data_IF_862555985210
#
_entry.id   IF_862555985210
#
_cell.length_a   1.000
_cell.length_b   1.000
_cell.length_c   1.000
_cell.angle_alpha   90.00
_cell.angle_beta   90.00
_cell.angle_gamma   90.00
#
_symmetry.space_group_name_H-M   'P 1'
#
loop_
_entity.id
_entity.type
_entity.pdbx_description
1 polymer ?
#
# COMPACT_ATOMS: atom_id res chain seq x y z
N UNK A 1 -25.93 0.81 59.49
CA UNK A 1 -24.89 0.45 59.79
C UNK A 1 -24.10 -0.78 58.98
N UNK A 2 -23.58 -0.70 57.84
CA UNK A 2 -22.60 0.19 56.87
C UNK A 2 -22.47 -0.92 56.16
N UNK A 3 -23.24 -1.21 55.27
CA UNK A 3 -23.10 -1.54 53.61
C UNK A 3 -22.49 -0.74 52.95
N UNK A 4 -22.16 0.41 52.82
CA UNK A 4 -21.42 1.68 52.33
C UNK A 4 -20.03 1.05 52.53
N UNK A 5 -20.02 1.19 53.75
CA UNK A 5 -18.29 1.15 54.34
C UNK A 5 -17.32 -0.45 53.52
N UNK A 6 -18.53 -1.29 53.51
CA UNK A 6 -17.56 -2.41 53.32
C UNK A 6 -18.25 -2.41 51.32
N UNK A 7 -18.41 -1.64 50.39
CA UNK A 7 -18.95 -1.34 49.65
C UNK A 7 -17.21 -0.80 49.22
N UNK A 8 -17.42 -0.15 49.88
CA UNK A 8 -15.85 0.81 49.27
C UNK A 8 -14.33 0.31 50.09
N UNK A 9 -14.33 -0.45 50.53
CA UNK A 9 -13.47 -1.70 51.22
C UNK A 9 -13.13 -2.76 49.72
N UNK A 10 -14.16 -2.80 49.34
CA UNK A 10 -13.94 -4.10 48.34
C UNK A 10 -13.73 -3.22 47.11
N UNK A 11 -13.96 -2.00 46.59
CA UNK A 11 -13.27 -1.09 45.41
C UNK A 11 -12.03 -1.04 45.87
N UNK A 12 -11.47 -0.34 46.76
CA UNK A 12 -10.00 -0.44 47.15
C UNK A 12 -9.11 -1.14 46.91
N UNK A 13 -9.87 -2.92 47.13
CA UNK A 13 -8.64 -4.00 46.66
C UNK A 13 -8.80 -4.52 45.76
N UNK A 14 -9.66 -4.13 44.66
CA UNK A 14 -9.74 -4.73 43.51
C UNK A 14 -8.44 -4.12 42.76
N UNK A 15 -8.06 -3.00 42.30
CA UNK A 15 -6.71 -2.60 41.51
C UNK A 15 -5.41 -2.90 42.08
N UNK A 16 -5.71 -3.74 43.40
CA UNK A 16 -4.62 -3.87 44.27
C UNK A 16 -4.33 -5.10 43.52
N UNK A 17 -5.29 -6.00 43.74
CA UNK A 17 -5.10 -7.56 43.28
C UNK A 17 -4.78 -7.89 41.32
N UNK A 18 -5.41 -7.12 40.93
CA UNK A 18 -5.11 -7.20 39.25
C UNK A 18 -3.99 -6.63 38.98
N UNK A 19 -3.38 -5.50 39.58
CA UNK A 19 -1.58 -5.36 39.68
C UNK A 19 -0.78 -6.74 39.94
N UNK A 20 -1.33 -7.27 41.13
CA UNK A 20 -0.59 -8.06 41.34
C UNK A 20 -0.41 -9.51 40.45
N UNK A 21 -1.64 -9.72 40.40
CA UNK A 21 -1.70 -10.97 39.40
C UNK A 21 -1.06 -10.42 38.09
N UNK A 22 -0.58 -8.88 37.50
CA UNK A 22 -0.35 -9.12 36.40
C UNK A 22 1.15 -8.62 36.42
N UNK A 23 1.85 -8.59 37.70
CA UNK A 23 3.61 -8.85 38.15
C UNK A 23 3.70 -10.20 38.15
N UNK A 24 2.65 -11.55 38.56
CA UNK A 24 3.01 -12.50 38.77
C UNK A 24 3.29 -13.66 37.36
N UNK A 25 2.90 -12.83 36.12
CA UNK A 25 3.24 -13.60 35.51
C UNK A 25 4.81 -13.63 34.71
N UNK A 26 5.09 -14.34 35.10
CA UNK A 26 6.54 -14.72 34.74
C UNK A 26 6.18 -14.88 33.23
N UNK A 27 7.27 -14.49 32.67
CA UNK A 27 7.27 -14.77 31.35
C UNK A 27 8.01 -16.44 31.04
N UNK A 28 7.28 -17.01 31.00
CA UNK A 28 7.74 -18.67 30.95
C UNK A 28 8.84 -18.47 29.57
N UNK A 29 10.16 -19.43 29.76
CA UNK A 29 10.50 -19.67 28.95
C UNK A 29 10.38 -19.92 27.29
N UNK A 30 9.11 -20.06 27.00
CA UNK A 30 8.26 -19.98 25.95
C UNK A 30 7.87 -18.34 25.36
N UNK A 31 7.61 -17.76 26.16
CA UNK A 31 7.10 -16.28 25.52
C UNK A 31 8.01 -15.84 24.71
N UNK A 32 9.17 -15.80 24.27
CA UNK A 32 10.16 -15.55 23.52
C UNK A 32 9.81 -16.50 21.85
N UNK A 33 9.55 -17.57 22.05
CA UNK A 33 9.03 -18.42 21.26
C UNK A 33 7.47 -18.07 20.54
N UNK A 34 6.61 -17.28 21.29
CA UNK A 34 5.16 -16.67 20.83
C UNK A 34 5.32 -15.68 19.74
N UNK A 35 6.53 -15.19 20.14
CA UNK A 35 6.71 -13.77 19.21
C UNK A 35 6.91 -14.22 17.84
N UNK A 36 7.82 -15.48 17.49
CA UNK A 36 7.69 -16.31 16.29
C UNK A 36 6.84 -16.80 15.20
N UNK A 37 5.42 -17.17 16.24
CA UNK A 37 4.45 -18.07 15.38
C UNK A 37 3.62 -16.99 14.53
N UNK A 38 3.94 -15.47 14.95
CA UNK A 38 3.06 -14.55 13.27
C UNK A 38 3.95 -14.92 11.65
N UNK A 39 5.45 -15.71 12.48
CA UNK A 39 6.34 -15.47 11.59
C UNK A 39 6.28 -16.96 10.71
N UNK A 40 5.65 -17.77 11.23
CA UNK A 40 5.45 -19.30 10.69
C UNK A 40 4.64 -19.51 9.43
N UNK A 41 3.87 -18.67 9.60
CA UNK A 41 2.35 -18.61 8.18
C UNK A 41 3.21 -18.41 7.07
N UNK A 42 3.61 -16.74 6.92
CA UNK A 42 4.77 -16.63 6.16
C UNK A 42 5.86 -17.16 5.29
N UNK A 43 6.71 -18.04 6.72
CA UNK A 43 7.77 -18.63 5.93
C UNK A 43 7.28 -20.03 5.44
N UNK A 44 6.50 -20.61 6.22
CA UNK A 44 5.67 -21.44 5.09
C UNK A 44 5.02 -21.70 3.98
N UNK A 45 4.41 -20.46 4.13
CA UNK A 45 4.16 -20.15 2.36
C UNK A 45 5.69 -19.97 1.22
N UNK A 46 6.41 -19.16 1.82
CA UNK A 46 7.65 -18.74 0.76
C UNK A 46 8.62 -20.18 0.94
N UNK A 47 8.40 -21.30 1.72
CA UNK A 47 8.99 -22.45 1.95
C UNK A 47 8.39 -23.56 0.58
N UNK A 48 7.32 -23.20 0.52
CA UNK A 48 6.08 -23.80 -0.39
C UNK A 48 6.35 -23.37 -1.57
N UNK A 49 6.24 -22.19 -2.01
CA UNK A 49 6.91 -21.30 -2.76
C UNK A 49 8.50 -21.82 -3.69
N UNK A 50 9.36 -21.66 -3.16
CA UNK A 50 10.34 -22.21 -3.41
C UNK A 50 10.48 -23.82 -3.27
N UNK A 51 10.02 -24.38 -2.77
CA UNK A 51 9.35 -26.23 -3.25
C UNK A 51 9.01 -26.28 -4.51
N UNK A 52 7.93 -25.45 -4.54
CA UNK A 52 6.82 -25.51 -5.69
C UNK A 52 7.66 -25.13 -7.35
N UNK A 53 8.46 -24.11 -7.12
CA UNK A 53 8.94 -23.74 -8.26
C UNK A 53 10.19 -23.83 -8.36
N UNK A 54 11.12 -24.40 -7.81
CA UNK A 54 12.70 -25.48 -7.70
C UNK A 54 12.31 -27.17 -7.95
N UNK A 55 10.92 -27.53 -8.02
CA UNK A 55 10.63 -28.75 -7.89
C UNK A 55 9.97 -28.74 -9.48
N UNK A 56 9.88 -27.87 -10.61
CA UNK A 56 9.26 -27.64 -11.64
C UNK A 56 8.23 -28.13 -11.89
N UNK A 57 7.28 -27.50 -10.23
CA UNK A 57 5.81 -27.64 -10.61
C UNK A 57 5.21 -26.38 -10.86
N UNK A 58 5.94 -25.57 -11.07
CA UNK A 58 5.87 -23.89 -11.79
C UNK A 58 6.76 -23.48 -12.40
N UNK A 59 6.05 -23.22 -13.58
CA UNK A 59 7.07 -22.45 -14.63
C UNK A 59 7.73 -21.22 -14.16
N UNK A 60 8.93 -21.14 -14.10
CA UNK A 60 10.23 -20.52 -13.88
C UNK A 60 9.81 -18.70 -14.75
N UNK A 61 8.98 -19.11 -15.75
CA UNK A 61 8.84 -17.82 -16.34
C UNK A 61 7.58 -17.37 -16.26
N UNK A 62 6.94 -18.21 -15.23
CA UNK A 62 5.42 -17.30 -15.22
C UNK A 62 5.54 -16.92 -13.64
N UNK A 63 6.15 -17.87 -12.11
CA UNK A 63 6.38 -17.50 -11.38
C UNK A 63 7.62 -18.10 -11.00
N UNK A 64 9.08 -17.29 -10.84
CA UNK A 64 9.91 -17.49 -10.62
C UNK A 64 10.60 -17.93 -9.19
N UNK A 65 11.10 -18.69 -8.68
CA UNK A 65 11.44 -19.24 -7.08
C UNK A 65 12.00 -17.83 -6.50
N UNK A 66 11.31 -17.62 -5.04
CA UNK A 66 11.49 -16.47 -4.33
C UNK A 66 13.45 -16.00 -4.04
N UNK A 67 14.23 -16.97 -3.84
CA UNK A 67 15.61 -16.80 -4.03
C UNK A 67 16.12 -16.43 -5.66
N UNK A 68 15.64 -16.67 -6.89
CA UNK A 68 15.99 -15.85 -8.03
C UNK A 68 15.36 -14.91 -8.07
N UNK A 69 14.03 -14.39 -7.64
CA UNK A 69 13.97 -13.10 -7.20
C UNK A 69 15.09 -12.56 -6.13
N UNK A 70 14.98 -12.90 -5.31
CA UNK A 70 16.35 -12.21 -4.04
C UNK A 70 17.50 -11.83 -4.94
N UNK A 71 18.17 -12.43 -5.92
CA UNK A 71 19.29 -12.37 -6.32
C UNK A 71 19.08 -12.02 -7.44
N UNK A 72 18.28 -11.30 -8.70
CA UNK A 72 17.56 -10.60 -9.23
C UNK A 72 17.51 -9.46 -9.00
N UNK A 73 17.05 -8.99 -7.55
CA UNK A 73 16.85 -8.06 -7.29
C UNK A 73 18.27 -7.75 -6.52
N UNK A 74 19.24 -8.29 -6.05
CA UNK A 74 20.65 -7.99 -5.47
C UNK A 74 21.35 -7.69 -6.82
N UNK A 75 21.15 -8.05 -7.87
CA UNK A 75 21.68 -7.58 -9.44
C UNK A 75 21.83 -6.32 -9.41
N UNK A 76 20.05 -5.95 -9.57
CA UNK A 76 19.62 -4.86 -9.92
C UNK A 76 20.39 -3.36 -8.98
N UNK A 77 20.62 -3.88 -7.35
CA UNK A 77 20.80 -3.10 -6.74
C UNK A 77 22.15 -3.00 -6.75
N UNK A 78 23.16 -3.50 -7.44
CA UNK A 78 24.09 -3.40 -7.57
C UNK A 78 24.87 -3.00 -8.75
N UNK A 79 23.97 -3.05 -9.80
CA UNK A 79 24.41 -2.79 -11.00
C UNK A 79 24.29 -1.05 -10.98
N UNK A 80 23.21 -0.55 -10.12
CA UNK A 80 22.63 0.41 -10.00
C UNK A 80 21.08 1.07 -11.14
N UNK A 81 21.36 0.07 -11.71
CA UNK A 81 19.83 -0.24 -12.63
C UNK A 81 18.28 0.05 -11.93
N UNK A 82 18.55 -0.15 -10.42
CA UNK A 82 17.29 0.06 -9.94
C UNK A 82 17.06 1.18 -9.73
N UNK A 83 18.40 2.01 -8.93
CA UNK A 83 18.49 2.96 -8.70
C UNK A 83 17.52 4.24 -9.84
N UNK A 84 18.31 4.06 -11.30
CA UNK A 84 18.05 4.29 -12.45
C UNK A 84 16.52 4.46 -12.83
N UNK A 85 15.94 3.00 -12.44
CA UNK A 85 15.04 2.70 -12.98
C UNK A 85 13.89 3.16 -11.84
N UNK A 86 14.50 3.65 -10.52
CA UNK A 86 13.21 3.99 -9.45
C UNK A 86 13.27 5.76 -9.70
N UNK A 87 14.57 6.08 -10.17
CA UNK A 87 14.59 8.03 -10.44
C UNK A 87 13.96 8.15 -11.73
N UNK A 88 13.89 7.52 -13.06
CA UNK A 88 12.56 7.65 -14.02
C UNK A 88 11.16 7.56 -13.36
N UNK A 89 11.00 6.84 -12.50
CA UNK A 89 9.62 6.29 -12.40
C UNK A 89 9.11 7.57 -11.49
N UNK A 90 10.20 7.76 -10.73
CA UNK A 90 9.61 9.46 -9.54
C UNK A 90 9.19 10.38 -10.44
N UNK A 91 10.57 11.02 -11.60
CA UNK A 91 10.08 11.75 -12.04
C UNK A 91 9.37 11.95 -13.10
N UNK A 92 8.96 10.86 -13.23
CA UNK A 92 7.24 10.59 -13.83
C UNK A 92 6.39 10.67 -13.16
N UNK A 93 6.25 10.16 -12.01
CA UNK A 93 4.71 10.57 -10.97
C UNK A 93 5.17 11.80 -10.63
N UNK A 94 5.98 12.52 -10.31
CA UNK A 94 6.62 13.97 -10.01
C UNK A 94 6.06 14.60 -11.17
N UNK A 95 6.09 14.56 -12.89
CA UNK A 95 5.74 15.10 -13.89
C UNK A 95 4.68 15.33 -13.94
N UNK A 96 3.69 14.06 -13.88
CA UNK A 96 2.41 14.26 -13.52
C UNK A 96 1.84 14.54 -12.80
N UNK A 97 2.18 14.85 -11.48
CA UNK A 97 1.27 15.14 -10.22
C UNK A 97 1.43 16.88 -10.53
N UNK A 98 2.37 17.40 -11.27
CA UNK A 98 2.57 18.46 -11.58
C UNK A 98 1.09 19.07 -12.43
N UNK A 99 1.45 18.25 -13.58
CA UNK A 99 0.84 18.62 -14.68
C UNK A 99 -0.89 18.46 -14.38
N UNK A 100 -0.84 16.95 -13.79
CA UNK A 100 -2.59 16.92 -13.56
C UNK A 100 -2.67 17.83 -12.58
N UNK A 101 -2.46 17.67 -11.49
CA UNK A 101 -2.66 18.32 -10.29
C UNK A 101 -2.58 19.75 -10.84
N UNK A 102 -2.01 20.19 -11.19
CA UNK A 102 -2.13 21.71 -11.55
C UNK A 102 -3.62 22.11 -12.30
N UNK A 103 -4.12 21.38 -13.28
CA UNK A 103 -5.27 21.25 -14.16
C UNK A 103 -6.29 21.00 -12.73
N UNK A 104 -6.15 19.95 -12.00
CA UNK A 104 -7.27 19.80 -10.95
C UNK A 104 -7.43 20.53 -10.30
N UNK A 105 -6.44 21.22 -9.75
CA UNK A 105 -6.19 22.24 -8.85
C UNK A 105 -7.11 23.84 -9.48
N UNK A 106 -6.44 24.03 -10.34
CA UNK A 106 -7.03 24.89 -11.36
C UNK A 106 -8.48 25.26 -11.59
N UNK A 107 -9.14 23.63 -11.90
CA UNK A 107 -10.24 23.28 -11.87
C UNK A 107 -11.30 23.46 -10.55
N UNK A 108 -10.60 22.96 -9.57
CA UNK A 108 -11.02 22.38 -8.61
C UNK A 108 -11.40 24.25 -8.32
N UNK A 109 -10.47 25.03 -8.01
CA UNK A 109 -10.36 26.40 -7.54
C UNK A 109 -11.41 26.90 -8.48
N UNK A 110 -11.74 27.31 -9.43
CA UNK A 110 -12.30 27.70 -10.27
C UNK A 110 -14.53 27.19 -10.12
N UNK A 111 -13.94 25.69 -9.63
CA UNK A 111 -15.82 25.31 -9.59
C UNK A 111 -16.05 25.84 -8.04
N UNK A 112 -14.83 25.85 -7.14
CA UNK A 112 -15.46 26.24 -6.00
C UNK A 112 -15.23 28.07 -5.45
N UNK A 113 -15.29 28.89 -6.48
CA UNK A 113 -15.40 29.99 -7.08
C UNK A 113 -16.56 30.81 -7.56
N UNK A 114 -17.03 30.05 -8.59
CA UNK A 114 -17.89 29.76 -9.21
C UNK A 114 -19.02 28.64 -9.60
N UNK A 115 -20.52 29.62 -9.23
CA UNK A 115 -21.48 28.57 -9.44
C UNK A 115 -21.65 28.08 -10.73
N UNK A 116 -21.72 28.64 -11.72
CA UNK A 116 -21.33 28.52 -13.00
C UNK A 116 -20.34 28.01 -13.55
N UNK A 117 -18.98 27.99 -13.11
CA UNK A 117 -18.05 27.10 -13.21
C UNK A 117 -18.72 25.32 -13.26
N UNK A 118 -18.76 25.34 -11.91
CA UNK A 118 -19.62 24.03 -11.19
C UNK A 118 -20.46 23.47 -12.62
N UNK A 119 -21.44 24.43 -12.20
CA UNK A 119 -22.67 23.81 -13.16
C UNK A 119 -22.28 23.02 -14.35
N UNK A 120 -21.21 24.05 -15.41
CA UNK A 120 -21.03 23.44 -16.21
C UNK A 120 -19.79 22.31 -16.69
N UNK A 121 -19.15 21.93 -15.75
CA UNK A 121 -18.08 21.08 -15.53
C UNK A 121 -18.30 19.92 -14.39
N UNK A 122 -19.17 20.31 -13.41
CA UNK A 122 -18.96 19.19 -12.40
C UNK A 122 -19.61 17.84 -13.26
N UNK A 123 -20.63 17.93 -13.90
CA UNK A 123 -21.69 16.61 -14.63
C UNK A 123 -20.54 15.65 -15.30
N UNK A 124 -19.83 16.30 -16.13
CA UNK A 124 -18.66 15.80 -17.30
C UNK A 124 -17.46 15.41 -16.33
N UNK A 125 -17.03 15.77 -15.27
CA UNK A 125 -15.66 15.40 -14.87
C UNK A 125 -16.39 14.26 -13.75
N UNK A 126 -17.37 14.38 -13.61
CA UNK A 126 -17.78 12.95 -12.71
C UNK A 126 -18.22 12.05 -13.70
N UNK A 127 -18.82 12.11 -15.36
CA UNK A 127 -18.97 11.31 -15.81
C UNK A 127 -17.80 10.70 -16.12
N UNK A 128 -16.67 11.25 -16.40
CA UNK A 128 -15.36 10.90 -17.07
C UNK A 128 -14.27 10.38 -16.41
N UNK A 129 -14.91 10.27 -14.65
CA UNK A 129 -14.16 10.13 -13.54
C UNK A 129 -14.46 8.45 -13.01
N UNK A 130 -15.64 8.35 -13.70
CA UNK A 130 -16.56 6.72 -13.78
C UNK A 130 -16.10 5.38 -14.80
N UNK A 131 -14.49 6.39 -15.70
CA UNK A 131 -13.81 5.62 -16.71
C UNK A 131 -13.09 5.08 -16.07
N UNK A 132 -12.72 3.49 -15.63
CA UNK A 132 -11.40 3.08 -15.08
C UNK A 132 -10.13 3.54 -16.00
N UNK A 133 -8.79 4.39 -15.60
CA UNK A 133 -7.71 4.72 -15.98
C UNK A 133 -7.24 3.44 -16.70
N UNK A 134 -7.22 2.04 -16.45
CA UNK A 134 -7.04 1.08 -17.04
C UNK A 134 -7.06 0.83 -18.36
N UNK A 135 -8.40 0.98 -18.55
CA UNK A 135 -9.06 0.93 -19.83
C UNK A 135 -8.94 1.73 -20.73
N UNK A 136 -8.14 2.84 -20.42
CA UNK A 136 -8.31 3.91 -21.22
C UNK A 136 -6.94 3.36 -22.15
N UNK A 137 -5.83 2.42 -21.40
CA UNK A 137 -4.41 2.02 -21.96
C UNK A 137 -4.26 1.76 -23.33
N UNK A 138 -5.63 0.76 -24.06
CA UNK A 138 -5.39 0.51 -25.31
C UNK A 138 -5.60 2.44 -26.48
N UNK A 139 -6.25 2.99 -26.03
CA UNK A 139 -6.77 3.94 -26.94
C UNK A 139 -5.77 5.15 -26.57
N UNK A 140 -4.46 5.07 -25.29
CA UNK A 140 -3.69 5.69 -25.35
C UNK A 140 -2.66 5.53 -25.58
N UNK A 141 -2.22 4.06 -25.68
CA UNK A 141 -1.02 3.45 -26.71
C UNK A 141 -1.39 4.31 -28.68
N UNK A 142 -2.81 3.87 -28.65
CA UNK A 142 -2.97 4.23 -30.15
C UNK A 142 -2.61 6.11 -30.06
N UNK A 143 -2.67 6.19 -29.56
CA UNK A 143 -2.75 7.95 -29.81
C UNK A 143 -0.95 8.53 -29.86
N UNK A 144 -0.49 8.09 -28.75
CA UNK A 144 1.08 8.29 -28.11
C UNK A 144 1.52 7.39 -28.49
N UNK A 145 1.34 6.00 -28.63
CA UNK A 145 2.03 4.89 -28.94
C UNK A 145 3.01 4.16 -27.82
N UNK A 146 3.56 3.58 -27.68
CA UNK A 146 4.18 2.58 -26.77
C UNK A 146 5.99 3.79 -26.33
N UNK A 147 5.81 4.34 -25.14
CA UNK A 147 6.17 5.20 -25.01
C UNK A 147 6.24 5.95 -23.60
N UNK A 148 7.02 6.91 -23.26
CA UNK A 148 6.66 7.53 -21.81
C UNK A 148 6.10 8.81 -22.11
N UNK A 149 5.91 9.15 -23.20
CA UNK A 149 4.62 10.14 -23.34
C UNK A 149 3.33 9.35 -22.98
N UNK A 150 2.93 8.18 -23.78
CA UNK A 150 1.88 7.57 -22.92
C UNK A 150 1.83 7.26 -21.06
N UNK A 151 2.89 7.22 -20.53
CA UNK A 151 3.08 6.75 -18.98
C UNK A 151 2.63 7.98 -18.81
N UNK A 152 3.26 8.87 -19.08
CA UNK A 152 2.96 10.54 -18.40
C UNK A 152 1.39 10.91 -18.58
N UNK A 153 0.70 10.75 -19.34
CA UNK A 153 -0.77 11.10 -19.80
C UNK A 153 -1.29 10.37 -18.77
N UNK A 154 -0.86 8.70 -18.67
CA UNK A 154 -1.80 8.35 -17.93
C UNK A 154 -1.68 8.47 -15.86
N UNK A 155 -0.37 8.93 -16.12
CA UNK A 155 -0.13 9.57 -14.70
C UNK A 155 -0.46 10.42 -14.02
N UNK A 156 -0.50 12.02 -15.59
CA UNK A 156 -1.41 12.97 -15.01
C UNK A 156 -2.54 13.06 -14.81
N UNK A 157 -3.38 11.89 -15.91
CA UNK A 157 -4.80 11.64 -16.19
C UNK A 157 -5.55 11.18 -14.47
N UNK A 158 -4.69 10.18 -13.85
CA UNK A 158 -4.71 9.32 -12.56
C UNK A 158 -4.82 10.26 -11.68
N UNK A 159 -4.09 11.62 -11.79
CA UNK A 159 -4.01 12.19 -10.59
C UNK A 159 -5.03 13.50 -10.45
N UNK A 160 -5.32 13.48 -11.99
CA UNK A 160 -6.12 14.90 -12.27
C UNK A 160 -7.54 14.29 -11.82
N UNK A 161 -8.19 13.03 -11.39
CA UNK A 161 -9.75 12.35 -10.84
C UNK A 161 -9.41 11.97 -9.20
#
# INVERSE_FOLDING_TARGET
MNTLALRQSKAKLQPTRDKLVKDIVVPGPFASLKRFVPLLVPLAILSFWQAASSGGALSSTILPAPLDVARAFLRLLLSGELAENAAISFLRALSGLLVGGTIAFSLGLSNGLSRLSAQATDTTIQMIRNIPNLSLIPLVILWFGIGEESKLFLTALGVFF
#
